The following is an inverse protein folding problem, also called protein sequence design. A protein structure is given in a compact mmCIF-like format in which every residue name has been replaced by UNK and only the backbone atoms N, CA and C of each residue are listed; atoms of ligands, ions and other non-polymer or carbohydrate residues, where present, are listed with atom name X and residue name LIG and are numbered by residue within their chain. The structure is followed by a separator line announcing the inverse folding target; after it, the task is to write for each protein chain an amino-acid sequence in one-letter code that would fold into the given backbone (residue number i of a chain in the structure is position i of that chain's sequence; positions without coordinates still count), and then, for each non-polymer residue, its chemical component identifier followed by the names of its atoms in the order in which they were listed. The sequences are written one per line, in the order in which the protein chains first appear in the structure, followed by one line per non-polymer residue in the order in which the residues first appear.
data_IF_470321594141
#
_entry.id   IF_470321594141
#
_cell.length_a   1.000
_cell.length_b   1.000
_cell.length_c   1.000
_cell.angle_alpha   90.00
_cell.angle_beta   90.00
_cell.angle_gamma   90.00
#
_symmetry.space_group_name_H-M   'P 1'
#
loop_
_entity.id
_entity.type
_entity.pdbx_description
1 polymer ?
#
# COMPACT_ATOMS: atom_id res chain seq x y z
N UNK A 1 9.99 12.49 -12.36
CA UNK A 1 8.56 13.15 -12.34
C UNK A 1 8.86 14.52 -11.97
N UNK A 2 7.66 15.71 -12.89
CA UNK A 2 7.48 16.77 -12.15
C UNK A 2 6.94 17.09 -10.81
N UNK A 3 7.35 17.45 -9.97
CA UNK A 3 7.31 17.45 -8.44
C UNK A 3 5.66 18.44 -8.41
N UNK A 4 4.57 17.78 -8.35
CA UNK A 4 3.12 18.15 -8.09
C UNK A 4 3.32 19.23 -6.62
N UNK A 5 3.08 20.18 -6.73
CA UNK A 5 2.75 21.24 -5.48
C UNK A 5 1.07 20.78 -5.15
N UNK A 6 1.17 20.74 -3.72
CA UNK A 6 -0.48 20.36 -3.03
C UNK A 6 -0.69 22.41 -2.38
N UNK A 7 -1.61 22.71 -3.17
CA UNK A 7 -1.58 24.16 -3.34
C UNK A 7 -2.86 23.97 -1.78
N UNK A 8 -2.70 24.19 -0.54
CA UNK A 8 -3.67 24.77 -0.04
C UNK A 8 -4.20 25.82 0.16
N UNK A 9 -5.43 26.07 0.61
CA UNK A 9 -5.98 27.62 0.78
C UNK A 9 -5.37 28.08 2.59
N UNK A 10 -4.96 29.30 2.06
CA UNK A 10 -4.36 29.90 3.37
C UNK A 10 -5.68 29.85 4.97
N UNK A 11 -7.20 29.80 4.60
CA UNK A 11 -8.14 28.83 5.31
C UNK A 11 -8.04 27.94 6.32
N UNK A 12 -7.04 27.21 5.27
CA UNK A 12 -7.25 25.45 5.76
C UNK A 12 -5.18 25.49 6.19
N UNK A 13 -4.82 26.63 6.67
CA UNK A 13 -3.35 26.19 7.04
C UNK A 13 -3.50 25.41 7.87
N UNK A 14 -4.92 26.32 9.26
CA UNK A 14 -4.26 25.38 10.89
C UNK A 14 -4.54 24.26 10.50
N UNK A 15 -5.71 23.68 9.67
CA UNK A 15 -6.06 22.51 9.93
C UNK A 15 -4.99 21.39 9.61
N UNK A 16 -4.38 22.12 8.29
CA UNK A 16 -3.11 21.43 8.01
C UNK A 16 -1.95 20.96 8.78
N UNK A 17 -1.91 22.60 9.47
CA UNK A 17 -0.47 22.33 10.51
C UNK A 17 -0.88 21.02 12.03
N UNK A 18 -2.29 21.18 12.27
CA UNK A 18 -2.76 20.15 12.76
C UNK A 18 -3.08 18.74 12.62
N UNK A 19 -3.18 18.02 11.14
CA UNK A 19 -3.08 17.22 10.24
C UNK A 19 -1.31 16.60 10.66
N UNK A 20 -0.22 17.89 10.63
CA UNK A 20 0.62 17.32 10.35
C UNK A 20 1.52 17.42 11.86
N UNK A 21 0.87 18.18 12.52
CA UNK A 21 1.22 17.77 13.44
C UNK A 21 1.01 16.24 14.43
N UNK A 22 0.00 15.61 13.95
CA UNK A 22 -0.75 14.30 14.20
C UNK A 22 -0.04 13.05 13.19
N UNK A 23 0.55 13.24 12.29
CA UNK A 23 1.41 12.39 11.49
C UNK A 23 2.68 11.74 12.11
N UNK A 24 2.68 10.67 12.65
CA UNK A 24 3.80 10.18 12.75
C UNK A 24 5.40 9.99 12.41
N UNK A 25 6.15 10.96 12.15
CA UNK A 25 6.91 11.11 11.35
C UNK A 25 6.81 10.91 9.66
N UNK A 26 5.98 11.01 9.04
CA UNK A 26 5.47 11.25 7.76
C UNK A 26 4.74 12.49 7.67
N UNK A 27 5.65 13.14 6.10
CA UNK A 27 4.80 14.76 5.76
C UNK A 27 3.16 14.15 5.92
N UNK A 28 2.16 15.02 6.01
CA UNK A 28 0.88 15.14 5.42
C UNK A 28 1.20 15.02 3.98
N UNK A 29 2.04 16.16 3.60
CA UNK A 29 1.87 15.84 2.06
C UNK A 29 2.23 14.77 1.14
N UNK A 30 3.17 13.84 1.48
CA UNK A 30 3.61 12.59 1.37
C UNK A 30 2.18 11.47 1.45
N UNK A 31 1.55 11.59 2.83
CA UNK A 31 0.54 10.67 2.86
C UNK A 31 -0.81 10.99 1.51
N UNK A 32 -0.70 12.26 1.72
CA UNK A 32 -1.98 12.82 0.73
C UNK A 32 -1.61 12.69 -1.34
N UNK A 33 -0.41 12.92 -1.12
CA UNK A 33 0.16 13.07 -2.45
C UNK A 33 0.69 10.78 -2.93
N UNK A 34 0.46 9.97 -2.23
CA UNK A 34 0.29 8.77 -2.37
C UNK A 34 -1.02 8.30 -2.26
N UNK A 35 -2.23 9.09 -1.54
CA UNK A 35 -3.01 8.72 -1.02
C UNK A 35 -4.15 9.31 -2.57
N UNK A 36 -3.63 10.29 -3.42
CA UNK A 36 -4.35 11.22 -4.65
C UNK A 36 -3.50 10.22 -5.85
N UNK A 37 -2.58 9.68 -5.48
CA UNK A 37 -1.55 9.29 -6.31
C UNK A 37 -2.30 8.23 -6.42
N UNK A 38 -2.76 7.25 -5.77
CA UNK A 38 -3.57 5.89 -5.62
C UNK A 38 -5.04 6.26 -6.11
N UNK A 39 -5.80 7.31 -5.78
CA UNK A 39 -7.17 8.03 -6.29
C UNK A 39 -6.85 8.06 -8.04
N UNK A 40 -5.80 8.57 -8.25
CA UNK A 40 -5.87 9.07 -9.78
C UNK A 40 -5.13 7.84 -10.79
N UNK A 41 -4.55 6.90 -10.22
CA UNK A 41 -4.12 5.85 -10.98
C UNK A 41 -5.01 4.65 -11.01
N UNK A 42 -6.34 4.60 -10.31
CA UNK A 42 -6.78 3.67 -10.60
C UNK A 42 -8.24 3.55 -9.27
N UNK A 43 -8.95 4.03 -9.56
CA UNK A 43 -10.55 4.27 -9.29
C UNK A 43 -11.32 3.01 -9.17
N UNK A 44 -10.73 2.52 -8.19
CA UNK A 44 -11.55 1.23 -7.57
C UNK A 44 -12.96 1.55 -6.46
N UNK A 45 -14.02 0.95 -7.29
CA UNK A 45 -15.18 1.10 -6.07
C UNK A 45 -15.18 0.85 -4.73
N UNK A 46 -15.24 2.03 -3.80
CA UNK A 46 -14.68 1.65 -2.62
C UNK A 46 -16.05 1.60 -1.99
N UNK A 47 -16.80 0.91 -0.86
CA UNK A 47 -17.85 0.97 -0.11
C UNK A 47 -17.81 2.58 0.53
N UNK A 48 -18.94 2.85 1.25
CA UNK A 48 -19.59 3.94 1.67
C UNK A 48 -20.50 3.52 2.45
N UNK A 49 -20.93 3.87 3.86
CA UNK A 49 -22.22 4.08 4.53
C UNK A 49 -22.98 5.65 3.69
N UNK A 50 -24.06 5.64 3.56
CA UNK A 50 -24.62 7.15 2.72
C UNK A 50 -25.98 6.82 3.44
N UNK A 51 -26.37 8.73 3.83
CA UNK A 51 -27.71 8.84 3.87
C UNK A 51 -27.92 9.70 3.27
N UNK A 52 -29.55 9.38 2.50
CA UNK A 52 -29.92 10.64 1.78
C UNK A 52 -30.43 11.57 2.30
N UNK A 53 -30.40 12.76 1.82
CA UNK A 53 -31.64 13.64 2.59
C UNK A 53 -33.43 13.34 1.97
N UNK A 54 -33.86 13.24 3.63
CA UNK A 54 -35.02 12.65 3.47
C UNK A 54 -35.23 11.64 3.75
N UNK A 55 -34.23 10.94 3.67
CA UNK A 55 -34.49 9.27 4.41
C UNK A 55 -34.41 9.01 5.86
N UNK A 56 -34.84 8.26 6.31
CA UNK A 56 -35.12 7.46 7.80
C UNK A 56 -33.89 6.72 7.54
N UNK A 57 -33.08 6.17 6.79
CA UNK A 57 -32.24 4.92 6.71
C UNK A 57 -31.05 5.30 6.20
N UNK A 58 -29.83 4.75 6.74
CA UNK A 58 -28.49 4.96 5.84
C UNK A 58 -28.27 3.75 5.38
N UNK A 59 -27.79 3.64 4.24
CA UNK A 59 -27.25 1.72 3.77
C UNK A 59 -25.35 2.34 2.99
N UNK A 60 -25.65 0.90 3.06
CA UNK A 60 -24.12 0.32 2.53
C UNK A 60 -24.12 0.44 0.92
N UNK A 61 -23.23 0.92 0.26
CA UNK A 61 -22.81 0.61 -1.19
C UNK A 61 -21.85 0.67 -1.86
N UNK A 62 -21.53 0.54 -2.77
CA UNK A 62 -20.05 0.92 -3.38
C UNK A 62 -20.48 1.99 -4.27
N UNK A 63 -19.43 3.16 -3.99
CA UNK A 63 -19.78 4.01 -4.59
C UNK A 63 -18.04 4.36 -5.20
N UNK A 64 -18.57 5.94 -6.40
CA UNK A 64 -16.75 6.76 -7.44
C UNK A 64 -17.78 7.52 -7.48
N UNK A 65 -16.36 8.57 -7.31
CA UNK A 65 -16.51 9.88 -7.00
C UNK A 65 -16.98 10.19 -8.66
N UNK A 66 -17.59 11.26 -9.32
CA UNK A 66 -17.70 11.58 -10.41
C UNK A 66 -17.99 13.22 -10.45
N UNK A 67 -18.02 13.88 -11.77
CA UNK A 67 -17.93 15.56 -11.86
C UNK A 67 -19.05 15.74 -11.47
N UNK A 68 -18.90 16.78 -10.11
CA UNK A 68 -20.65 16.93 -9.49
C UNK A 68 -21.47 16.28 -8.45
N UNK A 69 -20.78 15.36 -8.35
CA UNK A 69 -21.77 13.67 -7.72
C UNK A 69 -20.88 12.66 -7.39
N UNK A 70 -21.13 11.95 -7.28
CA UNK A 70 -21.04 10.31 -6.46
C UNK A 70 -21.76 9.51 -7.39
N UNK A 71 -21.33 8.06 -8.15
CA UNK A 71 -21.88 6.95 -8.58
C UNK A 71 -22.05 6.40 -7.54
N UNK A 72 -23.22 5.36 -7.57
CA UNK A 72 -23.23 4.77 -6.55
C UNK A 72 -24.07 3.45 -7.02
N UNK A 73 -23.52 2.10 -6.95
CA UNK A 73 -23.83 0.97 -6.77
C UNK A 73 -25.26 0.36 -6.57
N UNK A 74 -26.34 0.25 -7.43
CA UNK A 74 -27.44 -0.03 -7.36
C UNK A 74 -27.34 -1.50 -6.28
N UNK A 75 -27.81 -1.76 -5.57
CA UNK A 75 -28.08 -3.08 -5.31
C UNK A 75 -29.55 -3.40 -4.91
N UNK A 76 -30.37 -4.13 -5.05
CA UNK A 76 -31.61 -4.92 -4.42
C UNK A 76 -31.58 -5.02 -3.15
N UNK A 77 -30.78 -4.36 -2.32
CA UNK A 77 -30.67 -4.42 -0.71
C UNK A 77 -32.17 -3.60 -0.34
N UNK A 78 -32.79 -4.10 0.63
CA UNK A 78 -34.46 -3.52 1.28
C UNK A 78 -33.99 -2.18 1.23
N UNK A 79 -32.45 -1.79 2.28
CA UNK A 79 -32.54 -0.04 2.99
C UNK A 79 -32.16 0.77 1.73
N UNK A 80 -31.55 0.56 0.78
CA UNK A 80 -31.27 1.22 -0.62
C UNK A 80 -32.38 1.52 -1.33
N UNK A 81 -33.13 0.55 -1.15
CA UNK A 81 -34.72 1.03 -2.17
C UNK A 81 -35.56 1.55 -1.38
N UNK A 82 -35.28 1.79 0.14
CA UNK A 82 -36.29 2.12 0.86
C UNK A 82 -35.87 3.70 1.07
N UNK A 83 -34.07 3.93 1.35
CA UNK A 83 -33.78 5.58 1.63
C UNK A 83 -34.10 6.02 0.12
N UNK A 84 -34.15 5.55 -0.90
CA UNK A 84 -34.41 5.98 -2.12
C UNK A 84 -35.48 6.39 -2.45
N UNK A 85 -36.53 5.27 -2.17
CA UNK A 85 -38.04 6.19 -2.56
C UNK A 85 -38.11 7.45 -1.13
N UNK A 86 -37.99 6.97 -0.14
CA UNK A 86 -38.05 8.19 1.27
C UNK A 86 -37.85 9.73 0.95
N UNK A 87 -36.25 9.67 0.04
CA UNK A 87 -35.80 10.40 -0.60
C UNK A 87 -36.33 11.38 -1.98
N UNK A 88 -37.47 10.34 -2.44
CA UNK A 88 -37.95 10.73 -3.49
C UNK A 88 -37.22 10.78 -4.98
N UNK A 89 -36.36 9.92 -4.63
CA UNK A 89 -35.49 9.07 -5.65
C UNK A 89 -35.77 7.89 -6.98
N UNK A 90 -36.75 8.07 -8.01
CA UNK A 90 -37.09 7.57 -8.67
C UNK A 90 -35.91 6.23 -8.95
N UNK A 91 -36.11 5.00 -8.91
CA UNK A 91 -35.68 3.81 -9.29
C UNK A 91 -36.11 3.44 -10.99
N UNK A 92 -35.40 3.11 -11.89
CA UNK A 92 -36.23 2.59 -13.22
C UNK A 92 -36.95 0.86 -12.66
N UNK A 93 -37.88 0.66 -12.71
CA UNK A 93 -38.98 -0.33 -12.69
C UNK A 93 -38.30 -1.58 -13.35
N UNK A 94 -37.09 -1.44 -14.10
CA UNK A 94 -36.67 -2.76 -14.67
C UNK A 94 -34.73 -2.41 -14.44
N UNK A 95 -34.29 -2.29 -13.37
CA UNK A 95 -32.82 -2.48 -13.01
C UNK A 95 -32.39 -4.03 -13.36
N UNK A 96 -31.52 -3.78 -13.77
CA UNK A 96 -30.33 -4.91 -14.37
C UNK A 96 -29.97 -5.43 -12.66
N UNK A 97 -30.11 -6.63 -12.37
CA UNK A 97 -29.82 -7.46 -10.79
C UNK A 97 -28.13 -7.88 -10.61
N UNK A 98 -27.62 -7.22 -11.92
CA UNK A 98 -25.89 -7.35 -11.70
C UNK A 98 -25.58 -6.13 -11.21
N UNK A 99 -24.61 -6.06 -11.35
CA UNK A 99 -23.48 -5.83 -9.97
C UNK A 99 -23.18 -4.24 -10.55
N UNK A 100 -23.97 -4.17 -11.89
CA UNK A 100 -23.10 -3.27 -13.08
C UNK A 100 -23.56 -2.06 -13.18
N UNK A 101 -24.95 -1.93 -12.72
CA UNK A 101 -25.73 -0.45 -12.44
C UNK A 101 -25.45 0.60 -11.39
N UNK A 102 -25.51 1.48 -11.84
CA UNK A 102 -24.31 2.74 -11.02
C UNK A 102 -25.54 4.10 -11.18
N UNK A 103 -25.94 4.51 -10.59
CA UNK A 103 -26.70 5.93 -9.98
C UNK A 103 -25.90 6.74 -10.26
N UNK A 104 -26.13 8.25 -10.60
CA UNK A 104 -25.67 9.38 -10.36
C UNK A 104 -26.65 10.03 -9.18
N UNK A 105 -25.87 10.81 -7.73
CA UNK A 105 -26.09 11.12 -7.09
C UNK A 105 -25.71 12.65 -6.47
N UNK A 106 -26.61 13.68 -6.71
CA UNK A 106 -26.10 15.02 -6.14
C UNK A 106 -25.22 15.14 -4.99
N UNK A 107 -24.31 15.96 -4.78
CA UNK A 107 -23.84 16.24 -3.29
C UNK A 107 -24.77 16.63 -2.36
N UNK A 108 -25.83 17.64 -2.82
CA UNK A 108 -27.18 17.86 -2.50
C UNK A 108 -28.31 16.64 -2.03
N UNK A 109 -28.31 15.99 -2.37
CA UNK A 109 -29.39 14.81 -1.84
C UNK A 109 -28.61 13.69 -1.08
N UNK A 110 -27.44 13.90 -0.61
CA UNK A 110 -26.29 13.18 0.44
C UNK A 110 -26.42 14.03 1.51
N UNK A 111 -27.00 13.49 2.62
CA UNK A 111 -26.76 14.78 4.29
C UNK A 111 -25.39 14.01 5.06
N UNK A 112 -25.05 12.94 4.96
CA UNK A 112 -23.88 12.04 4.93
C UNK A 112 -23.34 11.24 4.47
N UNK A 113 -22.29 11.17 3.85
CA UNK A 113 -21.36 9.32 3.62
C UNK A 113 -20.28 9.44 3.93
N UNK A 114 -19.85 8.00 4.51
CA UNK A 114 -18.63 7.86 5.51
C UNK A 114 -17.90 6.78 4.66
N UNK A 115 -17.13 6.98 3.70
CA UNK A 115 -16.38 6.29 2.81
C UNK A 115 -15.45 5.51 3.89
N UNK A 116 -15.94 3.78 3.54
CA UNK A 116 -15.12 3.10 3.82
C UNK A 116 -13.86 2.55 3.16
N UNK A 117 -12.75 3.28 3.97
CA UNK A 117 -11.34 2.89 3.75
C UNK A 117 -11.46 1.72 3.47
N UNK A 118 -10.84 0.41 2.16
CA UNK A 118 -10.63 -0.50 2.33
C UNK A 118 -9.55 -0.96 3.42
N UNK A 119 -9.99 -2.15 4.12
CA UNK A 119 -9.05 -2.44 5.18
C UNK A 119 -7.49 -2.35 4.43
N UNK A 120 -7.36 -2.30 3.10
CA UNK A 120 -6.31 -1.96 2.79
C UNK A 120 -5.78 -0.47 2.80
N UNK A 121 -6.48 0.30 3.14
CA UNK A 121 -5.78 2.13 3.68
C UNK A 121 -5.34 1.73 4.87
N UNK A 122 -5.37 0.54 6.07
CA UNK A 122 -4.47 0.51 7.23
C UNK A 122 -3.44 -0.72 7.11
N UNK A 123 -3.15 -1.67 6.49
CA UNK A 123 -2.07 -2.47 6.57
C UNK A 123 -1.84 -2.69 5.46
N UNK A 124 -0.62 -2.20 4.74
CA UNK A 124 0.08 -2.77 3.39
C UNK A 124 -0.02 -4.36 3.94
N UNK A 125 -0.02 -5.19 2.40
CA UNK A 125 0.35 -6.31 2.87
C UNK A 125 1.39 -6.90 2.29
N UNK A 126 2.55 -6.81 3.28
CA UNK A 126 4.29 -7.15 3.74
C UNK A 126 4.27 -8.34 2.70
N UNK A 127 3.60 -9.18 2.65
CA UNK A 127 3.55 -10.63 2.74
C UNK A 127 3.71 -10.91 1.34
N UNK A 128 2.60 -10.01 0.36
CA UNK A 128 2.58 -9.91 -0.91
C UNK A 128 3.65 -9.05 -2.07
N UNK A 129 3.78 -7.95 -1.15
CA UNK A 129 5.34 -7.41 -1.77
C UNK A 129 6.16 -8.26 -1.39
N UNK A 130 6.68 -9.38 -0.38
CA UNK A 130 7.87 -10.35 -0.19
C UNK A 130 7.68 -11.40 -1.44
N UNK A 131 6.19 -11.83 -1.98
CA UNK A 131 6.23 -12.74 -2.85
C UNK A 131 6.74 -12.11 -4.16
N UNK A 132 6.65 -10.92 -4.17
CA UNK A 132 7.12 -10.23 -5.24
C UNK A 132 8.49 -9.81 -5.52
N UNK A 133 9.17 -9.46 -4.30
CA UNK A 133 10.54 -9.13 -3.89
C UNK A 133 11.38 -10.35 -3.73
N UNK A 134 10.59 -11.45 -4.05
CA UNK A 134 11.60 -12.56 -3.80
C UNK A 134 12.01 -13.09 -5.38
N UNK A 135 11.31 -13.15 -6.07
CA UNK A 135 12.10 -13.25 -7.54
C UNK A 135 13.21 -12.57 -8.05
N UNK A 136 12.98 -11.18 -7.49
CA UNK A 136 14.01 -10.29 -7.84
C UNK A 136 15.39 -10.51 -7.19
N UNK A 137 14.96 -10.83 -5.65
CA UNK A 137 16.37 -11.17 -5.02
C UNK A 137 16.89 -12.36 -5.61
N UNK A 138 16.16 -13.40 -5.88
CA UNK A 138 16.89 -14.67 -6.58
C UNK A 138 17.55 -14.30 -7.62
N UNK A 139 16.98 -13.65 -8.22
CA UNK A 139 17.82 -13.10 -9.45
C UNK A 139 19.25 -12.51 -9.35
N UNK A 140 18.78 -11.80 -8.52
CA UNK A 140 20.40 -10.80 -8.15
C UNK A 140 21.01 -11.45 -7.45
N UNK A 141 21.10 -12.17 -6.75
CA UNK A 141 21.90 -13.48 -6.33
C UNK A 141 22.53 -13.97 -7.34
N UNK A 142 22.13 -14.72 -8.36
CA UNK A 142 22.69 -15.35 -9.28
C UNK A 142 23.35 -14.48 -9.87
N UNK A 143 23.48 -13.38 -10.34
CA UNK A 143 23.48 -12.59 -11.39
C UNK A 143 24.86 -11.80 -10.19
N UNK A 144 24.94 -11.57 -9.00
CA UNK A 144 25.55 -11.48 -8.27
C UNK A 144 26.17 -9.75 -8.15
N UNK A 145 24.69 -9.49 -8.19
CA UNK A 145 24.59 -8.31 -8.08
C UNK A 145 24.00 -7.85 -6.88
N UNK A 146 24.17 -6.84 -5.95
CA UNK A 146 23.52 -6.22 -4.98
C UNK A 146 22.31 -5.06 -5.76
N UNK A 147 21.35 -4.87 -4.70
CA UNK A 147 20.39 -3.54 -5.15
C UNK A 147 20.12 -2.71 -4.08
N UNK A 148 20.03 -1.14 -4.01
CA UNK A 148 19.86 -0.62 -2.62
C UNK A 148 18.42 -0.85 -2.40
N UNK A 149 18.38 -0.68 -0.93
CA UNK A 149 16.98 -0.22 -0.24
C UNK A 149 15.86 0.48 -1.48
N UNK A 150 16.33 1.55 -1.91
CA UNK A 150 15.91 2.34 -2.74
C UNK A 150 14.95 1.94 -4.13
N UNK A 151 16.10 1.09 -4.86
CA UNK A 151 15.97 0.56 -5.83
C UNK A 151 14.54 -0.71 -6.25
N UNK A 152 14.90 -1.41 -4.43
CA UNK A 152 14.18 -2.38 -4.51
C UNK A 152 12.48 -1.42 -3.97
N UNK A 153 12.47 -0.66 -3.52
CA UNK A 153 10.94 0.09 -2.97
C UNK A 153 10.85 0.58 -4.60
N UNK A 154 10.99 0.97 -5.28
CA UNK A 154 10.58 1.49 -6.24
C UNK A 154 9.91 0.21 -7.58
N UNK A 155 11.12 -0.87 -7.52
CA UNK A 155 10.38 -1.94 -8.14
C UNK A 155 9.31 -2.48 -7.64
N UNK A 156 9.18 -2.28 -6.55
CA UNK A 156 8.12 -2.98 -5.74
C UNK A 156 6.50 -1.76 -5.62
N UNK A 157 6.70 -0.72 -7.00
CA UNK A 157 5.69 0.06 -7.30
C UNK A 157 5.90 1.29 -5.65
N UNK A 158 6.97 1.55 -5.34
CA UNK A 158 7.37 3.14 -4.87
C UNK A 158 7.55 3.11 -3.26
N UNK A 159 7.35 2.07 -2.53
CA UNK A 159 7.79 1.55 -0.98
C UNK A 159 8.74 2.63 -0.47
N UNK A 160 9.02 3.00 0.57
CA UNK A 160 9.29 4.19 1.07
C UNK A 160 10.69 2.97 1.92
N UNK A 161 12.28 3.08 1.52
CA UNK A 161 13.31 2.50 1.29
C UNK A 161 13.52 2.26 2.79
N UNK A 162 13.04 2.78 4.00
CA UNK A 162 13.05 2.81 5.61
C UNK A 162 12.06 2.36 6.10
N UNK A 163 11.00 2.13 5.63
CA UNK A 163 9.90 2.13 6.43
C UNK A 163 9.00 0.59 5.95
N UNK A 164 9.08 0.82 4.79
CA UNK A 164 8.45 -0.46 4.29
C UNK A 164 9.10 -1.44 3.56
N UNK A 165 10.31 -1.11 3.09
CA UNK A 165 10.75 -2.14 2.43
C UNK A 165 11.92 -3.36 3.92
N UNK A 166 12.34 -2.74 4.73
CA UNK A 166 12.63 -3.50 5.77
C UNK A 166 11.39 -4.22 5.91
N UNK A 167 10.06 -4.33 6.76
CA UNK A 167 9.24 -5.26 7.05
C UNK A 167 8.67 -6.19 5.31
N UNK A 168 9.26 -5.75 4.59
CA UNK A 168 8.95 -6.75 2.98
C UNK A 168 9.98 -7.70 3.43
N UNK A 169 11.30 -7.21 3.79
CA UNK A 169 12.52 -7.93 3.86
C UNK A 169 12.09 -9.21 5.23
N UNK A 170 11.81 -8.50 6.71
CA UNK A 170 11.44 -9.29 7.32
C UNK A 170 10.76 -10.54 7.11
N UNK A 171 9.98 -10.63 6.34
CA UNK A 171 9.35 -12.01 6.16
C UNK A 171 9.93 -12.71 5.05
N UNK A 172 11.03 -12.04 4.20
CA UNK A 172 11.59 -13.05 3.65
C UNK A 172 12.99 -13.86 4.29
N UNK A 173 13.88 -13.10 4.91
CA UNK A 173 14.28 -13.20 6.12
C UNK A 173 14.14 -14.44 7.36
N UNK A 174 12.97 -14.20 8.00
CA UNK A 174 12.44 -15.26 8.54
C UNK A 174 12.02 -16.46 7.72
N UNK A 175 11.68 -16.32 6.78
CA UNK A 175 11.29 -18.13 5.93
C UNK A 175 12.55 -18.51 5.86
N UNK A 176 13.84 -17.98 5.27
CA UNK A 176 15.06 -18.52 4.91
C UNK A 176 15.92 -18.84 6.38
N UNK A 177 15.98 -18.35 7.52
CA UNK A 177 16.09 -18.54 8.66
C UNK A 177 15.28 -19.87 9.02
N UNK A 178 14.11 -19.87 9.39
CA UNK A 178 13.53 -21.13 9.34
C UNK A 178 13.59 -22.10 9.01
N UNK A 179 13.79 -22.19 7.12
CA UNK A 179 14.35 -23.31 6.21
C UNK A 179 15.59 -23.64 6.33
N UNK A 180 16.25 -22.84 7.24
CA UNK A 180 17.86 -23.50 7.08
C UNK A 180 18.39 -22.44 4.90
N UNK A 181 18.21 -21.99 4.65
CA UNK A 181 18.60 -20.94 3.43
C UNK A 181 19.26 -19.77 3.92
N UNK A 182 19.89 -19.75 3.25
CA UNK A 182 20.98 -18.33 3.67
C UNK A 182 20.21 -17.09 3.46
N UNK A 183 20.72 -15.90 4.10
CA UNK A 183 19.63 -14.58 4.13
C UNK A 183 19.72 -13.99 3.09
N UNK A 184 18.81 -14.11 2.06
CA UNK A 184 18.79 -13.31 0.82
C UNK A 184 18.48 -11.94 0.49
N UNK A 185 17.98 -11.42 1.81
CA UNK A 185 17.95 -9.67 2.25
C UNK A 185 19.27 -9.40 2.27
N UNK A 186 20.22 -10.48 1.81
CA UNK A 186 21.99 -10.24 2.38
C UNK A 186 22.29 -8.79 0.52
N UNK A 187 21.40 -9.01 -0.50
CA UNK A 187 21.29 -8.90 -1.66
C UNK A 187 21.12 -7.32 -1.82
N UNK A 188 20.27 -7.06 -0.40
CA UNK A 188 19.78 -5.83 -0.35
C UNK A 188 20.97 -4.70 0.45
N UNK A 189 20.82 -3.42 -0.14
CA UNK A 189 22.74 -2.59 0.26
C UNK A 189 21.89 -1.51 0.58
N UNK A 190 23.02 -0.85 1.25
CA UNK A 190 22.87 0.79 1.79
C UNK A 190 23.32 1.58 0.33
N UNK A 191 22.65 2.35 0.33
CA UNK A 191 23.27 3.46 -1.29
C UNK A 191 24.31 4.13 -0.86
N UNK A 192 24.40 4.57 -0.07
CA UNK A 192 26.15 5.30 0.68
C UNK A 192 26.86 4.14 0.82
N UNK A 193 26.77 3.52 1.17
CA UNK A 193 28.15 2.60 2.11
C UNK A 193 28.31 1.07 1.00
N UNK A 194 27.36 0.51 0.03
CA UNK A 194 27.12 -0.49 -0.68
C UNK A 194 26.97 -2.34 -0.03
N UNK A 195 27.41 -1.42 1.05
CA UNK A 195 27.27 -2.58 2.59
C UNK A 195 25.94 -2.98 2.97
N UNK A 196 25.64 -4.01 3.20
CA UNK A 196 23.76 -4.58 4.06
C UNK A 196 23.70 -3.80 5.68
N UNK A 197 22.47 -3.45 5.34
CA UNK A 197 22.13 -3.02 6.60
C UNK A 197 22.92 -3.33 8.09
N UNK A 198 22.57 -2.56 9.16
CA UNK A 198 23.17 -2.69 10.60
C UNK A 198 22.25 -3.98 10.79
N UNK A 199 20.99 -4.52 10.88
CA UNK A 199 20.26 -5.37 11.41
C UNK A 199 21.03 -6.80 10.91
N UNK A 200 21.00 -6.99 9.54
CA UNK A 200 21.55 -7.84 8.82
C UNK A 200 23.36 -8.52 9.62
N UNK A 201 23.93 -7.38 9.89
CA UNK A 201 25.48 -7.54 10.86
C UNK A 201 24.99 -8.64 12.17
N UNK A 202 23.59 -7.71 12.50
CA UNK A 202 23.01 -8.46 14.06
C UNK A 202 23.02 -9.86 14.35
N UNK A 203 22.18 -9.90 13.59
CA UNK A 203 21.18 -10.93 13.12
C UNK A 203 21.88 -12.09 12.84
N UNK A 204 22.66 -11.79 11.80
CA UNK A 204 24.49 -13.18 11.73
C UNK A 204 25.60 -13.11 12.86
N UNK A 205 25.17 -12.40 13.28
CA UNK A 205 26.23 -12.58 15.15
C UNK A 205 27.38 -11.91 14.29
N UNK A 206 27.75 -10.88 13.34
CA UNK A 206 28.83 -10.23 12.92
C UNK A 206 28.76 -8.55 13.54
N UNK A 207 27.91 -8.06 14.14
CA UNK A 207 27.79 -6.84 14.51
C UNK A 207 29.19 -6.78 15.55
N UNK A 208 29.92 -7.07 16.19
CA UNK A 208 30.75 -7.49 16.92
C UNK A 208 32.78 -7.17 16.35
N UNK A 209 32.25 -7.52 15.12
CA UNK A 209 33.69 -7.99 14.47
C UNK A 209 34.21 -6.87 13.95
N UNK A 210 35.33 -6.33 13.01
CA UNK A 210 35.85 -5.40 12.01
C UNK A 210 34.88 -5.61 10.97
N UNK A 211 34.93 -4.28 10.40
CA UNK A 211 34.43 -4.38 9.30
C UNK A 211 34.56 -5.09 8.04
N UNK A 212 36.16 -5.02 7.94
CA UNK A 212 37.01 -5.88 6.74
C UNK A 212 36.30 -7.00 6.88
N UNK A 213 36.54 -8.06 8.01
CA UNK A 213 35.91 -8.74 8.19
C UNK A 213 34.10 -9.21 7.46
N UNK A 214 33.45 -8.23 8.42
CA UNK A 214 32.22 -8.64 8.15
C UNK A 214 31.75 -8.66 6.74
N UNK A 215 32.10 -7.54 5.61
CA UNK A 215 33.08 -7.68 4.43
C UNK A 215 32.88 -9.37 3.50
N UNK A 216 34.11 -9.45 4.09
CA UNK A 216 34.79 -11.04 3.94
C UNK A 216 33.57 -12.12 4.24
N UNK A 217 32.98 -11.95 5.41
CA UNK A 217 32.12 -12.95 5.52
C UNK A 217 30.82 -13.07 5.27
N UNK A 218 30.16 -11.84 4.54
CA UNK A 218 29.13 -11.13 3.98
C UNK A 218 29.15 -11.77 2.30
N UNK A 219 30.42 -11.76 1.54
CA UNK A 219 30.75 -12.07 0.47
C UNK A 219 30.88 -13.55 0.34
N UNK A 220 31.45 -14.33 1.37
CA UNK A 220 31.46 -15.87 1.28
C UNK A 220 29.95 -16.58 1.92
N UNK A 221 29.33 -15.69 2.32
CA UNK A 221 27.85 -16.11 2.81
C UNK A 221 27.12 -15.99 1.32
N UNK A 222 27.13 -14.98 0.10
CA UNK A 222 26.59 -14.99 -1.26
C UNK A 222 26.87 -16.00 -1.75
N UNK A 223 28.34 -16.58 -1.96
CA UNK A 223 28.96 -17.12 -2.43
C UNK A 223 28.10 -18.84 -2.13
N UNK A 224 27.77 -19.25 -0.80
CA UNK A 224 27.20 -20.03 -0.19
C UNK A 224 26.14 -19.94 -0.80
N UNK A 225 25.22 -19.23 -0.83
CA UNK A 225 23.85 -18.94 -1.32
C UNK A 225 23.74 -19.47 -2.64
N UNK A 226 24.68 -19.16 -3.30
CA UNK A 226 24.63 -19.37 -4.93
C UNK A 226 24.62 -20.91 -4.71
N UNK A 227 25.31 -21.58 -4.22
CA UNK A 227 25.01 -23.17 -4.36
C UNK A 227 24.03 -23.46 -3.57
N UNK A 228 23.16 -23.44 -3.37
CA UNK A 228 21.66 -23.86 -3.03
C UNK A 228 20.65 -23.12 -3.63
N UNK A 229 19.34 -25.08 -3.87
CA UNK A 229 18.31 -24.70 -4.78
C UNK A 229 17.37 -23.86 -4.41
N UNK A 230 17.25 -22.59 -5.06
CA UNK A 230 16.10 -21.82 -4.48
C UNK A 230 14.86 -22.03 -5.31
N UNK A 231 13.64 -22.23 -4.93
CA UNK A 231 12.36 -21.90 -5.10
C UNK A 231 11.98 -20.80 -6.32
N UNK A 232 11.62 -21.16 -7.24
CA UNK A 232 11.33 -20.34 -8.28
C UNK A 232 10.37 -18.96 -7.91
N UNK A 233 9.23 -19.55 -6.98
CA UNK A 233 8.27 -18.74 -6.39
C UNK A 233 8.56 -18.64 -4.96
N UNK A 234 8.00 -17.59 -4.19
CA UNK A 234 8.08 -17.32 -2.75
C UNK A 234 7.29 -18.19 -2.26
N UNK A 235 7.77 -19.12 -1.32
CA UNK A 235 7.29 -20.25 -0.91
C UNK A 235 6.35 -19.81 0.56
N UNK A 236 6.01 -18.68 0.85
CA UNK A 236 5.11 -18.29 1.87
C UNK A 236 3.68 -17.24 1.47
#
# INVERSE_FOLDING_TARGET
MPKKTIYIRDTDMPLWEQAESLATGESVSAILTEALQQYLEGFRPVYATIKLRGASLAFRARVHPASGGWLVAISEKSDMVRAMSEAQIVLPQNMPTKDDAWLWLAPHQIDYMFVELPSSLGSMDFREYARRAWPILVKRLFAQQTLTYGELGELLGGLHPYRQVPQVLDIIEKWCLEHGYGDLTAMVVSKTTGLPGTDYWQQNGWAGIPVAEQVERWKKAQQQMIQQQWPEEAPF
#
